data_IF_723702772707
#
_entry.id   IF_723702772707
#
_cell.length_a   1.000
_cell.length_b   1.000
_cell.length_c   1.000
_cell.angle_alpha   90.00
_cell.angle_beta   90.00
_cell.angle_gamma   90.00
#
_symmetry.space_group_name_H-M   'P 1'
#
loop_
_entity.id
_entity.type
_entity.pdbx_description
1 polymer ?
#
# COMPACT_ATOMS: atom_id res chain seq x y z
N UNK A 1 -16.83 19.13 15.60
CA UNK A 1 -17.31 18.08 15.03
C UNK A 1 -15.50 17.09 14.44
N UNK A 2 -16.06 15.99 15.41
CA UNK A 2 -15.10 14.81 14.90
C UNK A 2 -15.25 13.87 14.41
N UNK A 3 -14.19 13.10 13.70
CA UNK A 3 -14.31 12.14 12.67
C UNK A 3 -14.26 10.59 13.72
N UNK A 4 -15.11 9.99 13.23
CA UNK A 4 -15.66 8.74 14.56
C UNK A 4 -13.95 7.29 13.51
N UNK A 5 -13.24 7.23 14.53
CA UNK A 5 -12.05 5.96 13.76
C UNK A 5 -12.47 4.84 12.65
N UNK A 6 -13.65 4.86 13.34
CA UNK A 6 -14.45 3.55 12.71
C UNK A 6 -14.85 3.55 10.98
N UNK A 7 -14.75 4.84 11.30
CA UNK A 7 -15.44 5.34 9.36
C UNK A 7 -14.28 5.68 9.05
N UNK A 8 -13.00 6.25 9.21
CA UNK A 8 -11.87 6.34 8.73
C UNK A 8 -11.10 4.81 7.88
N UNK A 9 -10.42 4.89 6.59
CA UNK A 9 -9.81 4.07 6.00
C UNK A 9 -8.41 4.12 6.51
N UNK A 10 -8.18 2.07 6.10
CA UNK A 10 -7.34 1.83 7.30
C UNK A 10 -6.03 1.06 6.39
N UNK A 11 -4.84 1.69 6.37
CA UNK A 11 -3.77 1.21 5.52
C UNK A 11 -3.52 -0.30 6.43
N UNK A 12 -3.19 -1.15 6.07
CA UNK A 12 -2.81 -2.69 6.58
C UNK A 12 -1.36 -2.81 5.56
N UNK A 13 0.00 -2.79 6.14
CA UNK A 13 0.85 -3.40 5.64
C UNK A 13 1.65 -4.58 5.97
N UNK A 14 1.96 -5.65 4.73
CA UNK A 14 2.87 -6.88 5.43
C UNK A 14 4.01 -7.26 4.75
N UNK A 15 5.21 -6.76 5.04
CA UNK A 15 6.31 -6.64 5.07
C UNK A 15 7.20 -8.17 4.91
N UNK A 16 7.41 -9.13 3.48
CA UNK A 16 8.50 -9.76 3.74
C UNK A 16 9.56 -9.56 3.58
N UNK A 17 10.69 -10.21 3.32
CA UNK A 17 11.72 -10.31 3.07
C UNK A 17 12.02 -9.69 1.91
N UNK A 18 11.38 -9.89 0.64
CA UNK A 18 11.75 -9.36 -0.33
C UNK A 18 10.48 -8.72 -0.98
N UNK A 19 9.43 -8.73 0.17
CA UNK A 19 8.07 -8.40 -0.69
C UNK A 19 7.37 -7.42 0.32
N UNK A 20 6.61 -6.54 -0.34
CA UNK A 20 5.48 -5.43 0.53
C UNK A 20 4.41 -5.64 0.00
N UNK A 21 3.25 -5.70 0.49
CA UNK A 21 2.26 -5.75 0.30
C UNK A 21 1.00 -4.88 1.25
N UNK A 22 0.26 -3.94 0.68
CA UNK A 22 -0.36 -3.26 1.63
C UNK A 22 -2.03 -3.32 0.75
N UNK A 23 -3.04 -3.08 1.90
CA UNK A 23 -4.16 -3.28 1.26
C UNK A 23 -4.67 -2.00 2.29
N UNK A 24 -6.13 -1.07 1.47
CA UNK A 24 -6.69 -0.43 2.08
C UNK A 24 -7.90 -0.57 2.35
N UNK A 25 -8.06 -0.52 3.23
CA UNK A 25 -9.73 -0.61 3.63
C UNK A 25 -10.50 0.50 4.16
N UNK A 26 -12.29 0.37 3.09
CA UNK A 26 -12.94 1.58 3.96
C UNK A 26 -13.46 1.35 5.15
N UNK A 27 -14.61 2.23 4.89
CA UNK A 27 -14.94 1.99 6.69
C UNK A 27 -16.17 1.00 6.78
N UNK A 28 -16.58 0.42 5.71
CA UNK A 28 -17.32 -0.74 5.31
C UNK A 28 -16.63 -1.56 5.28
N UNK A 29 -15.53 -1.87 5.43
CA UNK A 29 -14.10 -3.01 5.44
C UNK A 29 -13.87 -3.71 3.79
N UNK A 30 -14.87 -3.05 2.92
CA UNK A 30 -14.76 -2.84 1.59
C UNK A 30 -12.69 -2.90 0.73
N UNK A 31 -12.34 -3.36 0.27
CA UNK A 31 -11.27 -2.78 0.11
C UNK A 31 -10.84 -2.13 -1.09
N UNK A 32 -10.44 -0.93 -0.89
CA UNK A 32 -10.13 0.17 -1.68
C UNK A 32 -8.96 0.23 -2.57
N UNK A 33 -8.30 -0.46 -2.34
CA UNK A 33 -6.81 -1.00 -2.95
C UNK A 33 -5.99 -1.95 -2.52
N UNK A 34 -5.27 -2.49 -3.12
CA UNK A 34 -4.79 -3.69 -3.03
C UNK A 34 -3.39 -3.66 -4.08
N UNK A 35 -2.24 -3.96 -3.33
CA UNK A 35 -0.65 -3.79 -4.26
C UNK A 35 0.35 -4.48 -3.46
N UNK A 36 0.84 -5.40 -4.30
CA UNK A 36 1.95 -5.99 -4.13
C UNK A 36 3.67 -5.54 -4.49
N UNK A 37 4.39 -5.36 -4.06
CA UNK A 37 6.03 -5.09 -4.45
C UNK A 37 6.36 -6.34 -4.37
N UNK A 38 7.08 -7.00 -5.41
CA UNK A 38 7.84 -8.33 -5.24
C UNK A 38 9.29 -8.37 -5.88
N UNK A 39 9.82 -8.59 -5.53
CA UNK A 39 11.20 -9.24 -5.31
C UNK A 39 11.67 -7.59 -5.44
N UNK A 40 11.89 -7.44 -4.32
CA UNK A 40 12.64 -5.71 -4.01
C UNK A 40 14.25 -6.17 -4.05
N UNK A 41 14.41 -5.15 -4.51
CA UNK A 41 16.20 -4.96 -4.41
C UNK A 41 16.90 -6.19 -5.35
N UNK A 42 15.83 -6.73 -6.40
CA UNK A 42 15.99 -7.22 -8.00
C UNK A 42 15.71 -7.19 -8.80
N UNK A 43 14.64 -7.91 -9.49
CA UNK A 43 13.84 -7.91 -10.70
C UNK A 43 12.30 -7.52 -10.36
N UNK A 44 12.63 -6.19 -9.21
CA UNK A 44 11.45 -5.91 -8.72
C UNK A 44 10.34 -5.30 -9.78
N UNK A 45 8.90 -5.47 -9.61
CA UNK A 45 7.88 -5.35 -9.67
C UNK A 45 7.02 -5.09 -9.21
N UNK A 46 5.90 -4.56 -9.31
CA UNK A 46 4.60 -3.83 -8.60
C UNK A 46 3.56 -4.37 -8.98
N UNK A 47 2.44 -5.51 -8.66
CA UNK A 47 1.10 -6.18 -8.97
C UNK A 47 0.01 -5.61 -8.14
N UNK A 48 -0.67 -5.26 -9.26
CA UNK A 48 -1.74 -3.96 -9.04
C UNK A 48 -2.61 -4.60 -9.67
N UNK A 49 -4.12 -5.46 -8.80
CA UNK A 49 -4.64 -6.51 -9.40
C UNK A 49 -4.08 -7.32 -10.46
N UNK A 50 -4.66 -7.10 -11.49
CA UNK A 50 -4.12 -8.13 -13.27
C UNK A 50 -3.18 -6.89 -13.64
N UNK A 51 -2.94 -5.88 -13.39
CA UNK A 51 -1.49 -5.20 -14.25
C UNK A 51 -0.36 -5.48 -13.25
N UNK A 52 0.86 -5.51 -13.83
CA UNK A 52 2.15 -5.74 -13.15
C UNK A 52 3.20 -4.65 -14.08
N UNK A 53 3.80 -4.13 -13.32
CA UNK A 53 4.74 -3.00 -13.70
C UNK A 53 5.75 -3.62 -13.09
N UNK A 54 7.38 -3.89 -14.43
CA UNK A 54 8.59 -3.96 -13.51
C UNK A 54 9.01 -2.34 -13.57
N UNK A 55 9.49 -2.32 -12.06
CA UNK A 55 10.19 -1.13 -12.07
C UNK A 55 11.01 -0.85 -11.00
N UNK A 56 12.10 -0.20 -10.71
CA UNK A 56 13.06 -0.26 -9.86
C UNK A 56 12.73 -0.05 -8.26
N UNK A 57 13.04 -1.32 -7.19
CA UNK A 57 12.42 -0.63 -6.28
C UNK A 57 14.20 -1.50 -5.10
N UNK A 58 14.57 -0.59 -5.22
CA UNK A 58 15.80 -1.02 -3.52
C UNK A 58 15.61 -1.60 -2.62
N UNK A 59 14.61 -1.12 -2.07
CA UNK A 59 13.80 -1.46 -0.73
C UNK A 59 12.62 -1.10 -0.23
N UNK A 60 12.51 -1.56 1.23
CA UNK A 60 10.97 -2.09 1.58
C UNK A 60 10.61 0.29 1.03
N UNK A 61 11.33 0.61 1.97
CA UNK A 61 10.45 1.90 1.74
C UNK A 61 10.42 2.58 0.86
N UNK A 62 10.84 2.41 -0.25
CA UNK A 62 11.12 2.84 -2.29
C UNK A 62 9.65 2.05 -2.44
N UNK A 63 9.59 0.65 -2.33
CA UNK A 63 8.10 -0.03 -2.40
C UNK A 63 7.37 0.57 -1.82
N UNK A 64 6.84 0.87 -0.77
CA UNK A 64 5.95 1.82 -0.17
C UNK A 64 5.36 3.26 -0.82
N UNK A 65 6.51 3.31 -1.01
CA UNK A 65 6.18 4.77 -1.80
C UNK A 65 5.47 4.87 -3.29
N UNK A 66 6.57 4.02 -4.22
CA UNK A 66 5.34 3.18 -5.07
C UNK A 66 4.24 2.48 -4.98
N UNK A 67 3.87 2.04 -4.09
CA UNK A 67 2.63 1.18 -3.79
C UNK A 67 1.22 2.58 -3.04
N UNK A 68 2.17 3.39 -2.39
CA UNK A 68 1.35 4.24 -2.10
C UNK A 68 0.97 5.84 -3.35
N UNK A 69 1.95 5.71 -4.05
CA UNK A 69 1.61 6.66 -5.62
C UNK A 69 0.60 6.08 -6.33
N UNK A 70 0.49 4.67 -6.70
CA UNK A 70 0.03 3.93 -7.52
C UNK A 70 -1.60 3.82 -6.63
N UNK A 71 -1.85 3.49 -5.47
CA UNK A 71 -3.63 4.18 -4.18
C UNK A 71 -3.32 5.72 -5.01
N UNK A 72 -2.85 6.89 -4.70
CA UNK A 72 -3.03 7.91 -5.16
C UNK A 72 -3.70 7.94 -6.30
N UNK A 73 -3.24 7.33 -7.20
CA UNK A 73 -3.81 7.47 -8.62
C UNK A 73 -4.91 6.98 -9.01
N UNK A 74 -4.99 6.12 -8.28
CA UNK A 74 -6.51 5.13 -8.40
C UNK A 74 -7.60 5.78 -7.47
N UNK A 75 -6.83 6.79 -7.07
CA UNK A 75 -8.08 8.12 -6.66
C UNK A 75 -8.38 7.83 -5.14
N UNK A 76 -7.39 6.95 -4.25
CA UNK A 76 -7.40 7.09 -2.42
C UNK A 76 -6.19 7.56 -2.25
N UNK A 77 -6.89 8.50 -1.28
CA UNK A 77 -5.40 9.48 -0.33
C UNK A 77 -4.52 8.68 0.68
N UNK A 78 -3.78 7.82 0.32
CA UNK A 78 -2.87 6.78 0.36
C UNK A 78 -2.24 7.53 1.27
N UNK A 79 -1.14 8.46 0.98
CA UNK A 79 -0.47 9.15 1.73
C UNK A 79 -0.87 9.26 3.04
N UNK A 80 -1.68 10.51 2.86
CA UNK A 80 -2.59 11.15 4.31
C UNK A 80 -3.05 9.89 4.88
N UNK A 81 -3.62 8.66 4.76
CA UNK A 81 -3.59 7.45 5.79
C UNK A 81 -2.66 6.41 5.95
N UNK A 82 -1.22 6.72 5.21
CA UNK A 82 -0.65 5.90 5.64
C UNK A 82 0.51 6.73 6.92
N UNK A 83 0.27 7.98 6.31
CA UNK A 83 1.11 9.10 7.52
C UNK A 83 0.07 8.64 9.14
N UNK A 84 -0.83 8.52 8.81
CA UNK A 84 -2.15 8.59 10.09
C UNK A 84 -2.07 7.39 10.38
N UNK A 85 -2.12 6.15 9.91
CA UNK A 85 -2.05 4.42 10.46
C UNK A 85 -0.75 4.16 10.12
N UNK A 86 0.19 4.55 10.15
CA UNK A 86 1.07 4.04 9.80
C UNK A 86 1.61 2.31 10.49
N UNK A 87 0.90 1.33 10.44
CA UNK A 87 1.24 -0.02 11.01
C UNK A 87 1.69 -0.91 9.74
N UNK A 88 2.64 -1.33 9.78
CA UNK A 88 3.59 -3.02 9.01
C UNK A 88 3.04 -3.76 10.18
N UNK A 89 2.34 -5.38 9.89
CA UNK A 89 2.64 -5.91 10.15
C UNK A 89 3.04 -7.61 9.52
N UNK A 90 4.55 -8.19 10.21
CA UNK A 90 4.81 -9.11 9.91
C UNK A 90 4.41 -11.05 9.60
#
# INVERSE_FOLDING_TARGET
MHEDPAMAPVLVANAGSSSLKIRIFGPKDETLFSGIAAEIGGRSRLVLGRAETTMPLSDHATALDALLDAATSGGVDARSIGAAAHRIVH
#
